data_IF_578741331451
#
_entry.id   IF_578741331451
#
_cell.length_a   1.000
_cell.length_b   1.000
_cell.length_c   1.000
_cell.angle_alpha   90.00
_cell.angle_beta   90.00
_cell.angle_gamma   90.00
#
_symmetry.space_group_name_H-M   'P 1'
#
loop_
_entity.id
_entity.type
_entity.pdbx_description
1 polymer ?
#
# COMPACT_ATOMS: atom_id res chain seq x y z
N UNK A 1 -20.01 -2.46 7.98
CA UNK A 1 -20.26 -0.54 6.53
C UNK A 1 -18.89 -0.31 6.00
N UNK A 2 -18.99 -0.51 4.95
CA UNK A 2 -17.53 -0.25 3.72
C UNK A 2 -17.40 1.23 4.02
N UNK A 3 -16.66 1.51 3.78
CA UNK A 3 -15.61 2.62 4.10
C UNK A 3 -14.77 3.31 2.73
N UNK A 4 -14.80 4.23 2.51
CA UNK A 4 -14.44 5.24 1.29
C UNK A 4 -12.53 4.30 0.98
N UNK A 5 -12.15 4.17 0.07
CA UNK A 5 -10.84 4.05 -0.69
C UNK A 5 -9.79 5.06 0.58
N UNK A 6 -8.85 4.56 1.02
CA UNK A 6 -8.11 5.32 1.63
C UNK A 6 -8.29 6.53 2.60
N UNK A 7 -9.76 6.63 2.81
CA UNK A 7 -9.86 7.29 3.90
C UNK A 7 -9.75 6.68 5.37
N UNK A 8 -9.59 7.77 6.39
CA UNK A 8 -9.15 7.48 7.85
C UNK A 8 -9.54 6.31 8.24
N UNK A 9 -11.21 6.23 8.14
CA UNK A 9 -11.75 4.84 8.70
C UNK A 9 -11.50 3.72 7.99
N UNK A 10 -11.21 3.90 6.76
CA UNK A 10 -10.28 2.35 6.09
C UNK A 10 -9.23 2.04 6.41
N UNK A 11 -8.16 3.20 6.36
CA UNK A 11 -7.11 2.81 7.03
C UNK A 11 -7.41 1.91 8.38
N UNK A 12 -7.50 2.50 9.25
CA UNK A 12 -8.15 1.60 10.49
C UNK A 12 -8.33 0.65 10.06
N UNK A 13 -9.86 0.22 9.30
CA UNK A 13 -9.80 -1.41 9.13
C UNK A 13 -8.96 -1.82 8.08
N UNK A 14 -8.11 -1.47 7.11
CA UNK A 14 -6.88 -2.27 6.44
C UNK A 14 -5.70 -2.60 7.86
N UNK A 15 -5.37 -1.54 8.85
CA UNK A 15 -4.51 -2.04 9.40
C UNK A 15 -4.38 -3.16 10.57
N UNK A 16 -5.70 -3.53 10.92
CA UNK A 16 -6.44 -4.57 11.51
C UNK A 16 -6.60 -6.00 10.35
N UNK A 17 -6.60 -5.80 9.03
CA UNK A 17 -6.76 -7.11 7.90
C UNK A 17 -5.11 -7.16 7.65
N UNK A 18 -4.11 -6.13 8.00
CA UNK A 18 -3.10 -6.08 7.55
C UNK A 18 -1.91 -6.91 8.78
N UNK A 19 -2.29 -6.69 9.92
CA UNK A 19 -1.95 -7.15 10.99
C UNK A 19 -2.24 -8.27 11.10
N UNK A 20 -3.62 -8.85 10.62
CA UNK A 20 -3.76 -10.28 10.97
C UNK A 20 -3.12 -11.46 9.57
N UNK A 21 -2.47 -10.67 9.08
CA UNK A 21 -1.40 -11.21 7.45
C UNK A 21 -0.19 -11.02 7.78
N UNK A 22 0.37 -10.11 9.08
CA UNK A 22 1.41 -9.82 8.93
C UNK A 22 2.97 -10.85 8.97
N UNK A 23 2.75 -11.98 9.61
CA UNK A 23 4.13 -12.82 9.40
C UNK A 23 4.35 -12.98 7.90
N UNK A 24 2.90 -12.95 7.06
CA UNK A 24 3.29 -13.61 5.46
C UNK A 24 3.40 -12.35 5.10
N UNK A 25 3.48 -11.28 5.14
CA UNK A 25 4.03 -9.89 4.66
C UNK A 25 5.56 -10.19 5.28
N UNK A 26 6.04 -10.22 6.57
CA UNK A 26 6.97 -9.65 7.06
C UNK A 26 8.13 -10.79 6.52
N UNK A 27 7.67 -11.92 6.54
CA UNK A 27 8.88 -13.17 5.88
C UNK A 27 8.81 -12.78 4.09
N UNK A 28 8.05 -11.89 3.34
CA UNK A 28 8.44 -11.54 2.07
C UNK A 28 9.70 -10.72 1.99
N UNK A 29 9.73 -9.57 2.62
CA UNK A 29 10.89 -8.71 2.38
C UNK A 29 11.77 -9.52 2.71
N UNK A 30 13.12 -8.66 1.47
CA UNK A 30 14.44 -9.23 1.15
C UNK A 30 14.88 -8.77 2.54
N UNK A 31 14.90 -7.93 3.48
CA UNK A 31 15.43 -7.65 4.54
C UNK A 31 14.59 -7.22 5.59
N UNK A 32 13.82 -8.10 6.38
CA UNK A 32 12.73 -7.67 7.00
C UNK A 32 13.14 -6.80 8.30
N UNK A 33 14.17 -6.68 8.92
CA UNK A 33 14.97 -6.37 10.44
C UNK A 33 15.22 -4.73 9.79
N UNK A 34 15.66 -4.96 8.61
CA UNK A 34 16.05 -3.29 7.85
C UNK A 34 15.02 -2.79 7.35
N UNK A 35 13.97 -3.08 6.99
CA UNK A 35 13.11 -2.25 6.80
C UNK A 35 11.51 -1.71 7.63
N UNK A 36 12.67 -0.26 7.35
CA UNK A 36 11.91 0.81 8.71
C UNK A 36 11.52 2.10 7.95
N UNK A 37 10.12 1.99 7.23
CA UNK A 37 10.38 2.94 6.22
C UNK A 37 8.56 3.44 6.06
N UNK A 38 8.24 4.60 5.47
CA UNK A 38 7.21 4.98 5.23
C UNK A 38 6.92 4.80 4.03
N UNK A 39 5.71 4.57 3.49
CA UNK A 39 4.95 4.38 2.30
C UNK A 39 4.08 5.35 1.89
N UNK A 40 4.01 5.24 1.12
CA UNK A 40 2.95 6.31 0.47
C UNK A 40 2.29 6.06 -0.86
N UNK A 41 0.73 5.83 -0.56
CA UNK A 41 -0.19 5.30 -1.61
C UNK A 41 -1.40 5.81 -2.23
N UNK A 42 -1.10 6.51 -2.63
CA UNK A 42 -1.94 7.50 -3.52
C UNK A 42 -2.48 7.43 -4.83
N UNK A 43 -4.47 7.72 -5.30
CA UNK A 43 -5.00 7.56 -6.05
C UNK A 43 -5.16 8.53 -6.98
N UNK A 44 -4.42 8.54 -8.45
CA UNK A 44 -4.24 9.46 -9.19
C UNK A 44 -5.07 10.55 -9.63
N UNK A 45 -5.61 9.77 -10.03
CA UNK A 45 -7.39 10.06 -10.76
C UNK A 45 -8.36 10.82 -9.59
N UNK A 46 -7.82 10.77 -8.22
CA UNK A 46 -8.63 11.40 -7.43
C UNK A 46 -7.67 12.72 -6.61
N UNK A 47 -7.19 13.33 -6.86
CA UNK A 47 -6.55 14.63 -5.84
C UNK A 47 -7.07 14.61 -4.46
N UNK A 48 -5.91 14.37 -3.99
CA UNK A 48 -5.78 14.47 -2.28
C UNK A 48 -6.30 13.12 -1.40
N UNK A 49 -6.33 12.05 -1.87
CA UNK A 49 -6.50 10.86 -1.52
C UNK A 49 -5.46 9.93 -1.50
N UNK A 50 -5.26 10.10 -0.21
CA UNK A 50 -3.92 9.56 -0.10
C UNK A 50 -3.98 9.08 1.21
N UNK A 51 -2.99 7.65 1.64
CA UNK A 51 -2.59 7.38 2.90
C UNK A 51 -1.35 7.10 3.03
N UNK A 52 -0.46 6.42 4.12
CA UNK A 52 0.83 6.62 4.59
C UNK A 52 0.96 5.55 5.21
N UNK A 53 1.71 4.39 5.22
CA UNK A 53 2.04 3.53 6.23
C UNK A 53 3.25 2.87 6.69
N UNK A 54 3.41 3.58 7.82
CA UNK A 54 4.56 3.54 8.65
C UNK A 54 5.03 2.22 8.55
N UNK A 55 5.83 1.04 8.67
CA UNK A 55 6.86 0.02 8.97
C UNK A 55 8.02 0.03 10.19
N UNK A 56 8.26 -0.43 10.45
CA UNK A 56 8.99 -1.08 11.53
C UNK A 56 9.38 -2.35 11.66
N UNK A 57 10.73 -2.60 11.18
CA UNK A 57 11.37 -4.18 10.96
C UNK A 57 10.40 -4.78 10.61
N UNK A 58 9.81 -4.40 9.25
CA UNK A 58 8.84 -5.26 8.82
C UNK A 58 7.54 -5.59 8.87
N UNK A 59 7.07 -4.53 9.82
CA UNK A 59 6.05 -4.86 10.27
C UNK A 59 5.20 -3.56 10.64
N UNK A 60 3.96 -3.36 10.33
CA UNK A 60 3.14 -1.91 10.22
C UNK A 60 2.65 -2.00 11.71
N UNK A 61 3.15 -0.58 11.60
CA UNK A 61 2.51 -0.02 13.02
C UNK A 61 1.54 0.78 12.99
N UNK A 62 1.72 1.60 11.90
CA UNK A 62 0.63 2.95 11.34
C UNK A 62 0.13 2.90 10.28
N UNK A 63 -0.82 3.39 9.74
CA UNK A 63 -1.38 3.20 8.87
C UNK A 63 -2.65 4.92 8.99
N UNK A 64 -2.08 5.72 8.07
CA UNK A 64 -2.99 7.28 8.40
C UNK A 64 -3.27 7.66 7.41
N UNK A 65 -4.14 8.52 7.48
CA UNK A 65 -4.24 9.56 6.01
C UNK A 65 -3.46 11.06 6.52
N UNK A 66 -3.03 11.53 8.04
CA UNK A 66 -2.55 12.23 8.34
C UNK A 66 -0.90 12.51 7.79
N UNK A 67 -0.21 13.19 7.18
CA UNK A 67 0.69 12.95 5.98
C UNK A 67 2.04 13.09 6.85
N UNK A 68 2.58 12.37 6.35
CA UNK A 68 4.49 12.80 6.72
C UNK A 68 4.44 13.38 5.81
N UNK A 69 5.85 14.45 6.55
CA UNK A 69 6.49 15.03 5.66
C UNK A 69 7.19 14.59 4.25
N UNK A 70 7.41 14.80 3.28
CA UNK A 70 8.28 14.39 1.79
C UNK A 70 9.30 13.92 2.18
N UNK A 71 10.05 14.23 3.04
CA UNK A 71 11.93 13.68 3.60
C UNK A 71 11.28 12.12 3.68
N UNK A 72 10.24 12.10 4.50
CA UNK A 72 10.21 11.19 5.39
C UNK A 72 9.24 9.65 4.60
N UNK A 73 9.01 10.13 3.64
CA UNK A 73 8.70 9.28 2.50
C UNK A 73 9.67 8.50 1.98
N UNK A 74 9.93 6.92 2.77
CA UNK A 74 10.49 6.25 1.22
C UNK A 74 10.43 6.03 -0.04
N UNK A 75 9.31 5.65 -0.02
CA UNK A 75 8.99 5.34 -1.80
C UNK A 75 7.11 5.89 -1.91
N UNK A 76 6.48 6.27 -2.53
CA UNK A 76 5.57 7.03 -3.29
C UNK A 76 5.21 6.02 -4.52
N UNK A 77 3.54 5.47 -4.08
CA UNK A 77 3.04 4.69 -5.66
C UNK A 77 1.84 5.50 -5.86
N UNK A 78 1.60 5.53 -6.83
CA UNK A 78 0.40 6.66 -7.63
C UNK A 78 -0.37 5.66 -8.43
N UNK A 79 -1.40 5.75 -8.51
CA UNK A 79 -2.27 4.81 -9.35
C UNK A 79 -3.90 5.41 -9.60
N UNK A 80 -4.18 4.82 -10.81
CA UNK A 80 -5.62 5.21 -10.74
C UNK A 80 -7.00 4.14 -10.12
N UNK A 81 -7.68 4.84 -9.51
CA UNK A 81 -8.48 4.03 -8.66
C UNK A 81 -9.08 2.77 -9.59
N UNK A 82 -8.87 2.61 -11.14
CA UNK A 82 -9.40 0.97 -11.11
C UNK A 82 -8.37 -0.20 -11.19
N UNK A 83 -7.31 0.56 -10.96
CA UNK A 83 -5.80 -0.19 -10.53
C UNK A 83 -5.64 -0.60 -9.31
N UNK A 84 -5.73 0.09 -8.71
CA UNK A 84 -6.15 -0.24 -7.34
C UNK A 84 -7.06 -1.17 -6.63
N UNK A 85 -8.00 -0.79 -7.58
CA UNK A 85 -9.55 -1.71 -7.40
C UNK A 85 -9.15 -3.04 -8.00
N UNK A 86 -8.59 -3.54 -9.10
CA UNK A 86 -8.43 -4.84 -9.80
C UNK A 86 -7.27 -5.21 -9.12
N UNK A 87 -6.10 -4.33 -8.27
CA UNK A 87 -5.72 -5.30 -7.59
C UNK A 87 -6.10 -5.90 -6.68
N UNK A 88 -6.86 -4.67 -5.56
CA UNK A 88 -7.38 -5.57 -4.08
C UNK A 88 -8.40 -6.29 -4.67
N UNK A 89 -8.72 -6.86 -5.56
CA UNK A 89 -9.86 -7.80 -6.17
C UNK A 89 -9.40 -9.10 -6.71
N UNK A 90 -7.70 -8.85 -6.67
CA UNK A 90 -7.45 -10.24 -7.00
C UNK A 90 -7.27 -10.93 -8.74
N UNK A 91 -8.08 -9.45 -9.23
CA UNK A 91 -7.33 -9.68 -10.74
C UNK A 91 -5.87 -9.19 -11.78
N UNK A 92 -5.20 -8.44 -10.69
CA UNK A 92 -3.88 -8.13 -11.08
C UNK A 92 -3.46 -8.29 -9.98
N UNK A 93 -1.81 -8.55 -10.15
CA UNK A 93 -0.98 -8.21 -9.12
C UNK A 93 -0.56 -7.04 -9.28
N UNK A 94 -0.08 -6.09 -7.93
CA UNK A 94 0.10 -5.33 -7.54
C UNK A 94 1.37 -4.50 -8.40
N UNK A 95 2.53 -6.11 -8.20
CA UNK A 95 4.09 -5.79 -9.05
C UNK A 95 3.92 -5.81 -10.35
N UNK A 96 2.74 -6.64 -10.96
CA UNK A 96 2.57 -5.93 -12.41
C UNK A 96 1.82 -5.42 -12.99
N UNK A 97 1.11 -4.80 -12.27
CA UNK A 97 0.96 -3.40 -12.50
C UNK A 97 1.75 -2.22 -12.60
N UNK A 98 2.66 -2.14 -11.39
CA UNK A 98 4.06 -1.66 -11.35
C UNK A 98 4.93 -1.90 -12.43
N UNK A 99 4.75 -2.83 -12.96
CA UNK A 99 5.72 -3.66 -14.52
C UNK A 99 5.30 -2.68 -15.39
N UNK A 100 3.75 -2.67 -15.69
CA UNK A 100 3.06 -2.33 -16.61
C UNK A 100 3.02 -0.58 -16.90
N UNK A 101 3.39 0.23 -15.85
CA UNK A 101 3.13 1.50 -15.54
C UNK A 101 2.10 2.03 -15.27
N UNK A 102 1.09 1.00 -14.87
CA UNK A 102 -0.26 1.34 -13.87
C UNK A 102 -0.04 1.52 -12.45
N UNK A 103 0.52 1.30 -11.65
CA UNK A 103 0.92 1.71 -10.75
C UNK A 103 2.39 2.18 -10.72
N UNK A 104 2.18 3.62 -10.81
CA UNK A 104 4.15 4.22 -10.93
C UNK A 104 4.49 4.57 -9.96
N UNK A 105 5.74 4.24 -9.56
CA UNK A 105 6.68 4.61 -8.27
C UNK A 105 7.18 5.96 -8.74
N UNK A 106 6.37 6.88 -7.85
CA UNK A 106 6.57 8.84 -8.19
C UNK A 106 8.35 8.92 -7.09
N UNK A 107 8.16 8.25 -6.21
CA UNK A 107 9.40 8.18 -5.27
C UNK A 107 9.75 6.93 -4.69
N UNK A 108 11.57 6.98 -4.61
CA UNK A 108 12.23 6.08 -4.87
C UNK A 108 12.88 5.27 -5.71
N UNK A 109 13.72 4.57 -5.25
CA UNK A 109 14.54 3.33 -6.29
C UNK A 109 13.22 2.07 -7.00
N UNK A 110 13.12 2.68 -8.19
CA UNK A 110 12.33 1.44 -8.90
C UNK A 110 13.17 -0.16 -8.45
N UNK A 111 14.59 -0.17 -8.14
CA UNK A 111 15.21 -1.78 -7.60
C UNK A 111 15.01 -2.18 -6.47
N UNK A 112 14.67 -1.16 -5.69
CA UNK A 112 14.15 -1.29 -3.66
C UNK A 112 12.58 -1.79 -4.00
N UNK A 113 11.67 -1.56 -5.06
CA UNK A 113 10.59 -1.70 -5.09
C UNK A 113 10.33 -3.29 -5.96
N UNK A 114 10.86 -3.71 -6.81
CA UNK A 114 10.99 -4.69 -7.13
C UNK A 114 11.41 -5.92 -6.20
N UNK A 115 12.81 -5.48 -5.85
CA UNK A 115 13.42 -6.58 -4.17
C UNK A 115 12.45 -6.61 -3.91
N UNK A 116 11.18 -6.08 -3.28
CA UNK A 116 10.36 -5.95 -2.20
C UNK A 116 8.82 -5.93 -2.84
N UNK A 117 8.66 -6.66 -4.39
CA UNK A 117 7.52 -7.12 -4.95
C UNK A 117 6.49 -7.78 -4.07
N UNK A 118 7.34 -9.23 -3.51
CA UNK A 118 6.24 -10.07 -2.74
C UNK A 118 5.82 -9.65 -1.59
N UNK A 119 6.31 -8.74 -0.27
CA UNK A 119 5.33 -8.01 0.17
C UNK A 119 4.71 -7.29 -0.19
N UNK A 120 4.45 -6.38 -1.24
CA UNK A 120 4.24 -4.98 -1.48
C UNK A 120 2.82 -6.25 -2.07
N UNK A 121 3.46 -7.15 -3.07
CA UNK A 121 1.56 -7.83 -3.67
C UNK A 121 0.96 -8.62 -2.42
N UNK A 122 0.78 -8.67 -1.63
CA UNK A 122 0.68 -9.41 -0.55
C UNK A 122 -0.04 -8.35 0.59
N UNK A 123 0.39 -7.46 0.49
CA UNK A 123 0.08 -5.89 1.34
C UNK A 123 -1.29 -5.89 0.43
N UNK A 124 -1.30 -5.43 -0.62
CA UNK A 124 -2.13 -4.96 -1.49
C UNK A 124 -3.50 -5.88 -2.06
N UNK A 125 -3.01 -7.12 -1.43
CA UNK A 125 -3.79 -8.52 -1.44
C UNK A 125 -5.30 -8.22 -0.66
N UNK A 126 -4.52 -7.64 0.56
CA UNK A 126 -4.72 -7.68 2.10
C UNK A 126 -6.16 -6.55 2.00
N UNK A 127 -6.24 -5.83 1.10
CA UNK A 127 -7.11 -4.62 0.39
C UNK A 127 -8.67 -5.37 0.49
N UNK A 128 -8.43 -6.39 -0.42
CA UNK A 128 -9.30 -7.67 -0.47
C UNK A 128 -10.38 -7.85 0.50
N UNK A 129 -9.82 -8.08 1.87
CA UNK A 129 -10.24 -8.12 3.12
C UNK A 129 -10.82 -7.28 4.09
N UNK A 130 -10.44 -6.01 3.40
CA UNK A 130 -11.19 -4.76 3.82
C UNK A 130 -13.06 -4.47 3.16
N UNK A 131 -14.12 -4.23 3.62
CA UNK A 131 -15.10 -3.20 3.15
C UNK A 131 -14.54 -2.54 2.75
N UNK A 132 -14.86 -1.93 1.24
CA UNK A 132 -14.56 -1.03 0.12
C UNK A 132 -15.67 -0.14 -0.28
N UNK A 133 -15.58 0.68 -0.29
CA UNK A 133 -16.55 1.66 -0.90
C UNK A 133 -15.66 2.39 -2.00
N UNK A 134 -15.94 1.87 -3.15
CA UNK A 134 -15.21 2.40 -4.38
C UNK A 134 -15.66 4.28 -5.35
N UNK A 135 -16.95 4.28 -4.39
CA UNK A 135 -17.26 5.70 -4.93
C UNK A 135 -16.85 6.85 -4.43
N UNK A 136 -15.40 7.32 -4.63
CA UNK A 136 -14.79 8.13 -3.57
C UNK A 136 -14.65 9.86 -4.82
#
# INVERSE_FOLDING_TARGET
MAQKFFSAEWAKDALEVERAASDQIYKRFKNPAGFTHVLALEVADHPGVVTHIQYDQGRSVTWTTDLFDEDQVWARFSANLDAWRAAAEGKAKASNLVMAGRIKLTKGAMKDALENAAPFDRLVQTFGGVETNWEI
#
